data_IF_251964276829
#
_entry.id   IF_251964276829
#
_cell.length_a   1.000
_cell.length_b   1.000
_cell.length_c   1.000
_cell.angle_alpha   90.00
_cell.angle_beta   90.00
_cell.angle_gamma   90.00
#
_symmetry.space_group_name_H-M   'P 1'
#
loop_
_entity.id
_entity.type
_entity.pdbx_description
1 polymer ?
#
# COMPACT_ATOMS: atom_id res chain seq x y z
N UNK A 1 -5.28 -8.40 22.43
CA UNK A 1 -4.30 -7.77 21.18
C UNK A 1 -3.16 -8.54 21.91
N UNK A 2 -2.50 -9.75 21.30
CA UNK A 2 -1.24 -10.63 22.47
C UNK A 2 -0.59 -11.23 20.86
N UNK A 3 -1.49 -11.05 19.33
CA UNK A 3 -0.68 -11.73 18.19
C UNK A 3 -1.43 -11.59 17.06
N UNK A 4 -0.90 -10.54 17.01
CA UNK A 4 -1.08 -9.76 15.48
C UNK A 4 0.22 -9.14 14.93
N UNK A 5 0.19 -9.99 14.01
CA UNK A 5 1.47 -9.60 12.88
C UNK A 5 2.10 -8.37 12.82
N UNK A 6 2.85 -7.51 13.30
CA UNK A 6 3.48 -6.49 12.54
C UNK A 6 3.01 -6.21 11.18
N UNK A 7 2.24 -5.40 10.84
CA UNK A 7 1.65 -5.05 9.59
C UNK A 7 2.43 -4.34 9.23
N UNK A 8 3.65 -3.94 8.46
CA UNK A 8 4.13 -2.60 7.84
C UNK A 8 3.30 -2.13 6.72
N UNK A 9 2.44 -0.99 7.31
CA UNK A 9 1.28 -0.13 6.90
C UNK A 9 2.26 0.08 5.55
N UNK A 10 1.56 0.11 4.38
CA UNK A 10 2.39 0.30 3.33
C UNK A 10 2.49 1.81 3.24
N UNK A 11 1.77 2.32 3.75
CA UNK A 11 1.70 3.97 4.05
C UNK A 11 2.38 4.83 5.32
N UNK A 12 3.13 3.96 6.08
CA UNK A 12 3.97 4.57 7.45
C UNK A 12 4.40 5.82 6.90
N UNK A 13 4.26 7.02 7.61
CA UNK A 13 4.58 8.48 7.33
C UNK A 13 6.31 7.87 8.02
N UNK A 14 6.98 7.92 6.82
CA UNK A 14 8.38 7.36 7.19
C UNK A 14 8.79 5.76 6.88
N UNK A 15 8.33 5.30 6.00
CA UNK A 15 8.63 4.21 5.11
C UNK A 15 9.95 4.93 4.04
N UNK A 16 11.07 4.85 4.14
CA UNK A 16 12.40 5.06 2.94
C UNK A 16 12.22 4.19 2.29
N UNK A 17 11.98 4.29 1.46
CA UNK A 17 11.69 3.83 -0.01
C UNK A 17 12.61 3.39 -0.14
N UNK A 18 13.97 2.22 -0.25
CA UNK A 18 14.93 2.18 -1.25
C UNK A 18 14.62 1.62 -2.61
N UNK A 19 15.68 2.41 -3.23
CA UNK A 19 15.45 1.77 -4.63
C UNK A 19 16.17 0.14 -4.58
N UNK A 20 15.08 -0.61 -4.93
CA UNK A 20 15.68 -2.00 -5.13
C UNK A 20 16.60 -1.89 -6.51
N UNK A 21 17.65 -1.65 -6.60
CA UNK A 21 18.84 -1.51 -7.83
C UNK A 21 18.13 -3.19 -8.48
N UNK A 22 18.41 -4.69 -7.99
CA UNK A 22 18.09 -5.97 -8.71
C UNK A 22 16.67 -6.10 -8.96
N UNK A 23 15.51 -5.12 -8.99
CA UNK A 23 14.38 -5.39 -8.91
C UNK A 23 14.08 -5.42 -10.53
N UNK A 24 13.14 -6.85 -10.77
CA UNK A 24 12.39 -6.49 -12.43
C UNK A 24 12.10 -5.45 -12.66
N UNK A 25 11.64 -4.81 -13.60
CA UNK A 25 10.89 -3.26 -13.97
C UNK A 25 9.56 -3.70 -13.84
N UNK A 26 9.17 -3.44 -13.05
CA UNK A 26 7.75 -3.68 -12.74
C UNK A 26 7.18 -3.12 -14.19
N UNK A 27 5.95 -3.82 -14.66
CA UNK A 27 5.41 -3.22 -15.31
C UNK A 27 4.26 -1.55 -15.19
N UNK A 28 4.59 -1.27 -16.01
CA UNK A 28 4.24 0.22 -15.27
C UNK A 28 2.15 0.25 -15.44
N UNK A 29 1.78 -0.38 -16.72
CA UNK A 29 0.23 -0.67 -16.56
C UNK A 29 -0.21 -1.66 -15.16
N UNK A 30 0.38 -2.59 -14.44
CA UNK A 30 0.32 -3.47 -13.32
C UNK A 30 0.20 -2.70 -12.05
N UNK A 31 1.32 -1.55 -12.00
CA UNK A 31 1.40 -0.70 -11.04
C UNK A 31 0.38 0.00 -10.88
N UNK A 32 -0.14 1.17 -12.56
CA UNK A 32 -1.56 2.05 -12.60
C UNK A 32 -2.79 0.89 -12.19
N UNK A 33 -2.53 0.00 -12.01
CA UNK A 33 -3.50 -0.84 -12.18
C UNK A 33 -4.01 -1.17 -10.71
N UNK A 34 -2.99 -1.75 -9.63
CA UNK A 34 -3.14 -1.61 -8.28
C UNK A 34 -3.00 -0.30 -8.19
N UNK A 35 -2.54 0.62 -7.84
CA UNK A 35 -2.70 1.93 -7.46
C UNK A 35 -4.38 2.04 -7.66
N UNK A 36 -4.82 2.25 -8.99
CA UNK A 36 -6.17 2.50 -9.54
C UNK A 36 -7.17 1.94 -8.56
N UNK A 37 -7.10 0.01 -8.61
CA UNK A 37 -8.22 -0.65 -7.81
C UNK A 37 -8.03 -0.21 -6.03
N UNK A 38 -6.84 0.39 -5.32
CA UNK A 38 -6.73 0.63 -4.74
C UNK A 38 -7.54 1.96 -3.80
N UNK A 39 -7.03 3.10 -5.06
CA UNK A 39 -8.06 3.90 -4.18
C UNK A 39 -9.22 3.93 -5.17
N UNK A 40 -10.17 3.55 -5.99
CA UNK A 40 -10.89 2.74 -6.14
C UNK A 40 -12.09 2.33 -4.51
N UNK A 41 -11.68 1.62 -3.59
CA UNK A 41 -11.45 0.14 -2.77
C UNK A 41 -11.73 1.43 -1.28
N UNK A 42 -10.68 2.62 -1.35
CA UNK A 42 -10.64 3.89 -0.33
C UNK A 42 -11.85 4.52 -0.64
N UNK A 43 -11.88 5.18 -1.88
CA UNK A 43 -13.25 5.95 -2.03
C UNK A 43 -14.90 5.33 -1.97
N UNK A 44 -14.77 4.08 -1.76
CA UNK A 44 -16.14 3.45 -1.80
C UNK A 44 -16.31 2.54 -0.41
N UNK A 45 -14.99 2.69 0.28
CA UNK A 45 -15.10 2.27 1.79
C UNK A 45 -14.33 3.00 2.22
N UNK A 46 -15.38 3.43 3.65
CA UNK A 46 -14.07 5.01 4.50
C UNK A 46 -13.69 4.21 5.67
N UNK A 47 -14.31 2.62 5.85
CA UNK A 47 -13.73 2.04 6.73
C UNK A 47 -12.47 1.51 6.71
N UNK A 48 -12.38 1.28 5.43
CA UNK A 48 -10.73 1.00 4.62
C UNK A 48 -9.92 1.90 4.56
N UNK A 49 -10.39 3.15 4.90
CA UNK A 49 -9.99 4.53 4.09
C UNK A 49 -9.08 5.21 5.77
N UNK A 50 -9.79 4.46 6.27
CA UNK A 50 -9.85 5.11 8.07
C UNK A 50 -8.63 4.31 8.12
N UNK A 51 -8.65 2.75 8.40
CA UNK A 51 -7.45 2.09 8.49
C UNK A 51 -6.42 2.09 7.48
N UNK A 52 -6.18 2.51 6.52
CA UNK A 52 -4.92 2.47 5.88
C UNK A 52 -4.59 4.04 5.94
N UNK A 53 -4.93 5.41 6.13
CA UNK A 53 -4.50 6.30 6.56
C UNK A 53 -4.15 6.54 7.61
N UNK A 54 -4.58 5.62 9.28
CA UNK A 54 -3.93 5.73 10.60
C UNK A 54 -2.87 5.24 10.02
#
# INVERSE_FOLDING_TARGET
>A
MENCNSVCSPIVPGCKLDKDVDSDATDAREYKQIVGSLMYLLATRPDLAYSVCL
#
